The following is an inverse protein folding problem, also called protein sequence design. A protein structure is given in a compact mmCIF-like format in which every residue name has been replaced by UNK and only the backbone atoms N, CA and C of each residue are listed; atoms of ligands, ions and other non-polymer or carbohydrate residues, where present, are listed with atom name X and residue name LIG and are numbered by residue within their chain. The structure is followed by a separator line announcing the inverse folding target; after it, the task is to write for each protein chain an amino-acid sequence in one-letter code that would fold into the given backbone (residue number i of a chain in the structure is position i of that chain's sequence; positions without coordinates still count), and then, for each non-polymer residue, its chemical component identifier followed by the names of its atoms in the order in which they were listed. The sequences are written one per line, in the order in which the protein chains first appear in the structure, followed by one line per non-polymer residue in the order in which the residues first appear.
data_IF_288086963743
#
_entry.id   IF_288086963743
#
_cell.length_a   1.000
_cell.length_b   1.000
_cell.length_c   1.000
_cell.angle_alpha   90.00
_cell.angle_beta   90.00
_cell.angle_gamma   90.00
#
_symmetry.space_group_name_H-M   'P 1'
#
loop_
_entity.id
_entity.type
_entity.pdbx_description
1 polymer ?
#
# COMPACT_ATOMS: atom_id res chain seq x y z
N UNK A 1 3.37 4.34 2.48
CA UNK A 1 3.41 4.66 3.70
C UNK A 1 2.13 4.09 4.75
N UNK A 2 2.93 3.00 4.94
CA UNK A 2 1.76 1.81 5.15
C UNK A 2 0.64 1.47 5.03
N UNK A 3 -0.32 2.02 3.84
CA UNK A 3 -1.47 2.31 3.27
C UNK A 3 -2.34 0.65 3.07
N UNK A 4 -1.15 -0.06 2.91
CA UNK A 4 -1.68 -1.86 2.46
C UNK A 4 -1.93 -1.88 4.00
N UNK A 5 -1.34 -1.67 5.13
CA UNK A 5 -1.34 -2.13 6.32
C UNK A 5 -2.16 -1.72 7.23
N UNK A 6 -3.08 -0.23 7.12
CA UNK A 6 -4.08 0.47 7.53
C UNK A 6 -4.87 -0.22 7.27
N UNK A 7 -5.31 -0.50 5.66
CA UNK A 7 -6.24 -1.73 4.61
C UNK A 7 -6.83 -2.67 5.60
N UNK A 8 -5.55 -3.72 5.92
CA UNK A 8 -5.55 -5.21 6.35
C UNK A 8 -5.99 -4.63 7.93
N UNK A 9 -5.33 -3.85 8.59
CA UNK A 9 -5.28 -3.81 10.08
C UNK A 9 -7.20 -3.86 9.89
N UNK A 10 -8.05 -2.80 9.33
CA UNK A 10 -9.47 -2.37 9.67
C UNK A 10 -10.21 -3.53 8.83
N UNK A 11 -10.03 -4.41 8.09
CA UNK A 11 -10.30 -6.15 7.83
C UNK A 11 -10.02 -6.34 9.02
N UNK A 12 -8.41 -6.73 9.75
CA UNK A 12 -8.68 -7.53 10.62
C UNK A 12 -9.53 -7.16 12.29
N UNK A 13 -9.86 -5.98 12.49
CA UNK A 13 -11.11 -5.74 13.31
C UNK A 13 -12.22 -5.66 12.70
N UNK A 14 -12.52 -5.85 11.30
CA UNK A 14 -13.91 -6.32 10.86
C UNK A 14 -14.44 -7.23 10.00
N UNK A 15 -13.72 -8.47 10.28
CA UNK A 15 -13.71 -9.32 9.37
C UNK A 15 -15.03 -10.04 8.25
N UNK A 16 -15.80 -9.46 8.84
CA UNK A 16 -16.93 -10.34 8.63
C UNK A 16 -18.00 -8.48 7.68
N UNK A 17 -17.35 -7.56 7.91
CA UNK A 17 -17.95 -6.72 7.41
C UNK A 17 -16.97 -5.66 5.85
N UNK A 18 -15.67 -6.23 6.19
CA UNK A 18 -14.84 -5.72 5.46
C UNK A 18 -14.44 -6.01 4.25
N UNK A 19 -14.72 -6.24 2.98
CA UNK A 19 -13.90 -7.04 2.03
C UNK A 19 -12.37 -6.10 1.25
N UNK A 20 -11.38 -7.05 1.33
CA UNK A 20 -10.04 -6.26 1.20
C UNK A 20 -9.53 -7.51 -0.42
N UNK A 21 -9.18 -6.66 -1.36
CA UNK A 21 -8.68 -7.29 -2.22
C UNK A 21 -7.35 -6.50 -2.60
N UNK A 22 -6.53 -7.28 -3.28
CA UNK A 22 -4.99 -6.72 -4.21
C UNK A 22 -5.27 -6.96 -5.38
N UNK A 23 -5.51 -5.74 -6.13
CA UNK A 23 -5.46 -5.65 -7.76
C UNK A 23 -4.07 -6.01 -8.22
N UNK A 24 -3.98 -6.95 -8.95
CA UNK A 24 -2.64 -7.63 -9.58
C UNK A 24 -2.38 -6.89 -11.18
N UNK A 25 -1.77 -6.87 -11.44
CA UNK A 25 -0.95 -6.17 -12.79
C UNK A 25 -2.09 -6.52 -13.84
N UNK A 26 -2.60 -5.44 -14.77
CA UNK A 26 -3.70 -5.37 -15.57
C UNK A 26 -4.67 -6.11 -14.92
N UNK A 27 -5.45 -6.07 -13.98
CA UNK A 27 -6.57 -6.68 -13.40
C UNK A 27 -8.00 -6.35 -14.17
N UNK A 28 -8.39 -6.74 -14.94
CA UNK A 28 -9.54 -7.10 -15.84
C UNK A 28 -11.25 -7.26 -14.32
N UNK A 29 -12.22 -6.84 -14.98
CA UNK A 29 -13.26 -7.28 -13.92
C UNK A 29 -13.75 -8.08 -13.59
N UNK A 30 -13.44 -9.27 -14.68
CA UNK A 30 -13.31 -10.23 -14.10
C UNK A 30 -12.71 -11.01 -13.39
N UNK A 31 -11.50 -10.70 -13.47
CA UNK A 31 -10.38 -11.26 -12.15
C UNK A 31 -10.42 -10.29 -10.54
N UNK A 32 -10.77 -9.40 -10.54
CA UNK A 32 -11.33 -8.21 -9.57
C UNK A 32 -12.34 -8.74 -9.10
N UNK A 33 -13.58 -9.11 -9.49
CA UNK A 33 -15.24 -9.44 -8.97
C UNK A 33 -14.85 -11.17 -8.46
N UNK A 34 -14.14 -12.06 -9.02
CA UNK A 34 -13.62 -13.29 -8.79
C UNK A 34 -13.20 -13.25 -7.75
N UNK A 35 -12.10 -12.58 -7.03
CA UNK A 35 -11.41 -12.32 -5.76
C UNK A 35 -12.21 -11.67 -4.84
N UNK A 36 -13.30 -10.42 -5.14
CA UNK A 36 -14.30 -10.14 -4.19
C UNK A 36 -15.06 -10.97 -3.37
N UNK A 37 -15.67 -11.69 -4.89
CA UNK A 37 -16.53 -12.93 -4.56
C UNK A 37 -15.91 -14.44 -3.38
N UNK A 38 -14.52 -14.28 -4.08
CA UNK A 38 -13.49 -15.34 -2.91
C UNK A 38 -13.33 -14.80 -1.60
N UNK A 39 -12.97 -13.79 -1.40
CA UNK A 39 -12.67 -13.33 -0.27
C UNK A 39 -13.84 -13.47 1.17
N UNK A 40 -15.24 -12.71 -0.20
CA UNK A 40 -16.71 -13.12 1.26
C UNK A 40 -16.88 -14.14 1.12
N UNK A 41 -16.23 -15.28 0.53
CA UNK A 41 -16.33 -16.70 1.13
C UNK A 41 -17.87 -17.53 0.24
N UNK A 42 -18.07 -16.51 -1.20
CA UNK A 42 -19.36 -17.04 -2.08
C UNK A 42 -19.35 -18.13 -3.01
N UNK A 43 -20.19 -18.81 -2.90
CA UNK A 43 -20.51 -20.71 -3.66
C UNK A 43 -19.78 -20.39 -4.92
N UNK A 44 -20.26 -19.21 -5.52
CA UNK A 44 -19.81 -19.12 -7.05
C UNK A 44 -19.11 -17.98 -7.10
N UNK A 45 -17.74 -18.27 -7.02
CA UNK A 45 -16.57 -17.20 -7.15
C UNK A 45 -16.09 -17.22 -8.39
N UNK A 46 -16.13 -17.77 -9.44
CA UNK A 46 -16.15 -17.88 -11.02
C UNK A 46 -16.78 -17.74 -11.76
N UNK A 47 -16.91 -17.40 -13.55
CA UNK A 47 -17.45 -16.94 -14.17
C UNK A 47 -17.49 -15.72 -15.12
N UNK A 48 -18.23 -15.34 -16.16
CA UNK A 48 -17.95 -14.50 -17.24
C UNK A 48 -18.16 -13.21 -16.36
N UNK A 49 -17.34 -12.02 -16.67
CA UNK A 49 -17.71 -10.72 -16.33
C UNK A 49 -19.23 -9.96 -16.14
N UNK A 50 -19.95 -10.56 -17.55
CA UNK A 50 -21.25 -10.37 -16.69
C UNK A 50 -22.38 -10.92 -16.30
N UNK A 51 -22.19 -11.99 -15.84
CA UNK A 51 -22.56 -12.84 -14.74
C UNK A 51 -21.86 -12.20 -13.09
N UNK A 52 -20.77 -12.06 -12.54
CA UNK A 52 -20.05 -11.95 -11.99
C UNK A 52 -20.54 -10.36 -11.34
N UNK A 53 -21.05 -9.54 -11.92
CA UNK A 53 -21.06 -7.74 -11.17
C UNK A 53 -22.83 -8.04 -10.58
N UNK A 54 -23.70 -8.83 -11.28
CA UNK A 54 -24.71 -8.60 -10.22
C UNK A 54 -24.57 -9.58 -9.34
N UNK A 55 -23.91 -10.76 -9.41
CA UNK A 55 -23.88 -11.53 -8.36
C UNK A 55 -22.87 -10.98 -7.18
N UNK A 56 -21.88 -10.43 -7.59
CA UNK A 56 -21.22 -9.03 -6.71
C UNK A 56 -22.21 -8.50 -5.84
N UNK A 57 -23.09 -7.43 -7.01
CA UNK A 57 -23.85 -6.66 -6.12
C UNK A 57 -24.54 -6.89 -4.98
N UNK A 58 -25.22 -8.60 -5.67
CA UNK A 58 -26.66 -8.71 -4.59
C UNK A 58 -26.00 -9.66 -3.63
N UNK A 59 -24.91 -9.88 -3.57
CA UNK A 59 -23.93 -10.69 -2.30
C UNK A 59 -23.71 -9.63 -1.06
N UNK A 60 -22.93 -8.72 -1.73
CA UNK A 60 -22.30 -7.51 -0.49
C UNK A 60 -23.25 -6.94 0.59
N UNK A 61 -24.54 -6.24 0.25
CA UNK A 61 -25.18 -6.32 1.47
C UNK A 61 -25.65 -7.52 1.75
N UNK A 62 -26.08 -8.30 1.12
CA UNK A 62 -26.71 -9.63 1.73
C UNK A 62 -26.04 -10.35 3.07
N UNK A 63 -24.34 -10.24 2.47
CA UNK A 63 -23.37 -10.76 3.39
C UNK A 63 -22.94 -9.98 4.09
N UNK A 64 -23.41 -8.48 4.81
CA UNK A 64 -23.53 -7.58 5.85
C UNK A 64 -21.96 -6.82 5.51
N UNK A 65 -21.47 -6.92 4.47
CA UNK A 65 -20.64 -6.29 3.95
C UNK A 65 -20.36 -4.74 4.10
N UNK A 66 -19.99 -3.73 4.57
CA UNK A 66 -20.16 -2.35 4.74
C UNK A 66 -19.01 -1.62 3.79
N UNK A 67 -17.91 -2.13 3.12
CA UNK A 67 -17.13 -1.66 2.68
C UNK A 67 -16.21 -2.74 1.70
N UNK A 68 -15.73 -2.41 0.59
CA UNK A 68 -15.09 -3.28 -0.29
C UNK A 68 -13.54 -2.15 -0.23
N UNK A 69 -12.33 -2.48 0.04
CA UNK A 69 -11.20 -1.57 -0.09
C UNK A 69 -10.58 -2.79 -1.37
N UNK A 70 -10.27 -1.81 -2.47
CA UNK A 70 -9.16 -2.45 -3.53
C UNK A 70 -8.02 -1.76 -3.66
N UNK A 71 -6.70 -2.72 -3.28
CA UNK A 71 -5.20 -2.40 -2.88
C UNK A 71 -4.64 -2.36 -4.03
N UNK A 72 -3.49 -1.79 -4.64
CA UNK A 72 -2.69 -1.37 -5.97
C UNK A 72 -3.45 -1.23 -6.63
N UNK A 73 -4.68 0.13 -6.58
CA UNK A 73 -5.59 -0.07 -7.79
C UNK A 73 -5.29 0.64 -9.13
N UNK A 74 -3.81 1.66 -8.91
CA UNK A 74 -3.19 1.75 -10.06
C UNK A 74 -3.33 0.49 -11.26
N UNK A 75 -3.00 -0.65 -10.68
CA UNK A 75 -3.18 -1.98 -11.49
C UNK A 75 -4.25 -2.34 -12.44
N UNK A 76 -5.90 -1.88 -12.11
CA UNK A 76 -6.67 -1.73 -12.33
C UNK A 76 -7.04 -1.67 -14.31
N UNK A 77 -8.14 -2.20 -15.02
CA UNK A 77 -7.95 -1.86 -16.19
C UNK A 77 -9.00 -0.51 -16.32
N UNK A 78 -9.22 -0.16 -17.00
CA UNK A 78 -10.27 1.36 -17.25
C UNK A 78 -11.55 -0.08 -17.39
N UNK A 79 -11.89 -0.51 -17.63
CA UNK A 79 -13.19 -1.25 -17.22
C UNK A 79 -13.84 -1.91 -16.34
N UNK A 80 -12.53 -2.45 -15.02
CA UNK A 80 -12.59 -2.28 -14.03
C UNK A 80 -13.15 -1.66 -13.02
N UNK A 81 -12.49 -0.06 -13.26
CA UNK A 81 -12.77 1.05 -12.65
C UNK A 81 -14.47 1.37 -13.11
N UNK A 82 -14.15 1.27 -14.06
CA UNK A 82 -15.89 1.96 -14.52
C UNK A 82 -16.72 0.29 -13.94
N UNK A 83 -16.55 -0.76 -13.36
CA UNK A 83 -17.57 -1.71 -13.01
C UNK A 83 -17.47 -1.47 -11.56
N UNK A 84 -16.35 -0.74 -11.46
CA UNK A 84 -16.32 -0.42 -9.88
C UNK A 84 -17.99 0.62 -9.16
N UNK A 85 -17.24 1.52 -9.77
CA UNK A 85 -18.09 2.63 -10.34
C UNK A 85 -20.07 2.28 -10.21
N UNK A 86 -20.32 1.29 -11.21
CA UNK A 86 -21.98 0.65 -11.29
C UNK A 86 -21.83 -0.27 -10.13
N UNK A 87 -21.21 -0.96 -9.74
CA UNK A 87 -21.04 -1.60 -8.69
C UNK A 87 -21.22 -1.08 -6.91
N UNK A 88 -20.75 0.46 -7.17
CA UNK A 88 -21.65 1.34 -6.07
C UNK A 88 -22.45 1.91 -6.00
N UNK A 89 -23.03 2.13 -7.40
CA UNK A 89 -24.31 2.73 -7.71
C UNK A 89 -25.67 1.38 -7.55
N UNK A 90 -25.04 0.14 -7.66
CA UNK A 90 -26.02 -1.11 -7.36
C UNK A 90 -26.33 -1.49 -5.87
N UNK A 91 -24.87 -1.43 -4.90
CA UNK A 91 -25.01 -2.53 -4.19
C UNK A 91 -25.41 -1.25 -2.87
N UNK A 92 -24.42 0.28 -3.36
CA UNK A 92 -24.65 1.23 -2.19
C UNK A 92 -23.64 0.95 -1.14
N UNK A 93 -22.43 -0.15 -1.32
CA UNK A 93 -21.64 0.01 -0.42
C UNK A 93 -20.50 0.36 -0.81
N UNK A 94 -19.96 1.64 -0.12
CA UNK A 94 -18.64 2.09 -0.49
C UNK A 94 -17.48 1.16 -0.87
N UNK A 95 -16.76 1.54 -2.04
CA UNK A 95 -15.40 1.35 -2.21
C UNK A 95 -14.64 1.89 -2.39
N UNK A 96 -13.14 1.82 -1.30
CA UNK A 96 -11.94 2.53 -1.25
C UNK A 96 -11.11 2.10 -2.17
N UNK A 97 -10.24 2.97 -2.87
CA UNK A 97 -9.68 2.72 -4.08
C UNK A 97 -7.94 2.90 -3.20
N UNK A 98 -7.02 2.27 -3.20
CA UNK A 98 -5.56 2.07 -2.16
C UNK A 98 -4.68 2.71 -3.50
N UNK A 99 -4.23 3.28 -3.74
CA UNK A 99 -2.66 3.08 -4.72
C UNK A 99 -1.49 4.15 -4.40
N UNK A 100 -0.13 4.54 -5.15
CA UNK A 100 0.29 5.50 -5.05
C UNK A 100 -0.20 6.72 -6.16
N UNK A 101 0.95 7.66 -6.29
CA UNK A 101 0.13 8.86 -7.58
C UNK A 101 -0.44 8.44 -8.55
N UNK A 102 0.45 7.06 -9.24
CA UNK A 102 -0.20 6.75 -10.65
C UNK A 102 -1.84 6.24 -10.87
N UNK A 103 -2.44 5.94 -9.69
CA UNK A 103 -3.99 5.72 -9.12
C UNK A 103 -4.69 7.05 -9.49
N UNK A 104 -3.88 8.49 -9.05
CA UNK A 104 -4.58 9.51 -9.46
C UNK A 104 -4.66 9.60 -11.26
N UNK A 105 -2.90 9.50 -11.55
CA UNK A 105 -3.26 9.62 -13.27
C UNK A 105 -4.05 8.78 -13.87
N UNK A 106 -4.68 6.94 -13.49
CA UNK A 106 -5.14 6.42 -13.89
C UNK A 106 -6.85 6.83 -14.28
N UNK A 107 -6.96 7.49 -12.80
CA UNK A 107 -8.25 7.92 -12.67
C UNK A 107 -8.61 9.27 -13.14
N UNK A 108 -7.39 10.49 -13.34
CA UNK A 108 -7.80 11.48 -14.21
C UNK A 108 -8.28 11.07 -15.82
N UNK A 109 -6.73 10.33 -16.52
CA UNK A 109 -7.34 9.70 -17.59
C UNK A 109 -8.63 8.82 -17.64
N UNK A 110 -8.98 8.25 -16.77
CA UNK A 110 -10.31 7.71 -16.93
C UNK A 110 -11.82 8.11 -17.12
N UNK A 111 -11.77 9.71 -16.35
CA UNK A 111 -12.74 10.52 -16.15
C UNK A 111 -13.21 10.14 -15.04
N UNK A 112 -13.12 9.65 -13.71
CA UNK A 112 -13.21 9.32 -12.94
C UNK A 112 -12.88 9.73 -11.44
N UNK A 113 -12.25 10.50 -11.60
CA UNK A 113 -11.78 11.59 -10.36
C UNK A 113 -12.91 12.27 -9.54
N UNK A 114 -14.02 12.36 -10.57
CA UNK A 114 -15.37 12.90 -9.73
C UNK A 114 -16.24 11.45 -9.21
N UNK A 115 -16.11 10.44 -9.52
CA UNK A 115 -16.50 9.32 -8.52
C UNK A 115 -15.82 9.01 -7.55
N UNK A 116 -14.65 9.59 -7.84
CA UNK A 116 -14.12 9.24 -6.04
C UNK A 116 -13.52 10.40 -6.21
N UNK A 117 -14.39 11.43 -5.22
CA UNK A 117 -13.79 12.40 -5.04
C UNK A 117 -13.60 12.80 -3.58
N UNK A 118 -13.44 11.79 -2.71
CA UNK A 118 -12.64 11.88 -1.62
C UNK A 118 -11.28 10.91 -1.18
N UNK A 119 -10.43 12.09 -1.36
CA UNK A 119 -8.77 11.55 -1.22
C UNK A 119 -8.36 11.78 0.35
N UNK A 120 -7.92 10.91 0.42
CA UNK A 120 -7.01 10.43 1.76
C UNK A 120 -5.33 10.30 1.05
N UNK A 121 -4.98 11.11 1.89
CA UNK A 121 -3.33 11.11 1.19
C UNK A 121 -2.42 10.28 2.97
N UNK A 122 -1.88 9.55 2.95
CA UNK A 122 -0.64 9.17 4.02
C UNK A 122 0.51 10.57 3.95
N UNK A 123 0.70 11.35 4.63
CA UNK A 123 1.54 11.85 4.55
C UNK A 123 2.82 11.50 5.03
N UNK A 124 4.32 12.16 4.66
CA UNK A 124 5.35 11.56 4.81
C UNK A 124 5.72 12.19 6.11
N UNK A 125 6.33 11.18 7.00
CA UNK A 125 6.82 11.17 8.14
C UNK A 125 7.42 12.92 8.26
N UNK A 126 7.04 13.55 9.03
CA UNK A 126 7.89 14.74 9.48
C UNK A 126 9.15 14.71 10.31
N UNK A 127 10.08 15.46 10.12
CA UNK A 127 11.80 14.77 11.10
C UNK A 127 11.50 14.73 12.57
N UNK A 128 10.50 14.82 13.01
CA UNK A 128 10.41 14.81 14.35
C UNK A 128 9.70 13.22 14.79
N UNK A 129 8.74 12.90 13.73
CA UNK A 129 7.98 11.45 14.11
C UNK A 129 9.01 10.66 12.96
N UNK A 130 9.89 11.18 12.34
CA UNK A 130 10.87 10.71 11.36
C UNK A 130 12.15 9.57 12.24
N UNK A 131 12.40 10.89 12.74
CA UNK A 131 13.24 10.64 14.09
C UNK A 131 13.13 9.34 15.46
N UNK A 132 11.89 9.61 15.79
CA UNK A 132 11.10 8.81 16.56
C UNK A 132 10.98 7.34 16.05
N UNK A 133 10.38 7.42 14.80
CA UNK A 133 10.06 6.05 14.18
C UNK A 133 11.29 5.46 13.68
N UNK A 134 12.36 6.18 13.56
CA UNK A 134 13.52 5.41 13.43
C UNK A 134 14.35 4.80 14.81
N UNK A 135 14.12 5.70 15.98
CA UNK A 135 14.74 5.35 17.26
C UNK A 135 14.17 4.08 17.81
N UNK A 136 12.36 3.84 17.32
CA UNK A 136 11.43 2.54 17.79
C UNK A 136 12.35 1.55 16.66
N UNK A 137 12.63 1.82 15.63
CA UNK A 137 13.71 0.61 14.83
C UNK A 137 14.51 -0.18 15.38
N UNK A 138 15.29 1.14 15.43
CA UNK A 138 16.39 0.74 16.03
C UNK A 138 16.33 -0.08 17.76
N UNK A 139 15.73 0.51 18.40
CA UNK A 139 15.86 -0.35 19.73
C UNK A 139 14.85 -1.17 19.56
N UNK A 140 13.86 -1.16 19.73
CA UNK A 140 12.95 -2.71 19.07
C UNK A 140 12.22 -3.43 18.10
N UNK A 141 12.84 -2.70 17.03
CA UNK A 141 12.41 -3.62 16.07
C UNK A 141 14.17 -4.04 15.43
N UNK A 142 14.93 -4.01 15.54
CA UNK A 142 16.05 -4.24 14.84
C UNK A 142 17.09 -4.82 15.66
N UNK A 143 16.96 -4.29 17.21
CA UNK A 143 18.06 -4.56 18.33
C UNK A 143 18.68 -5.12 17.65
N UNK A 144 19.86 -4.57 16.78
CA UNK A 144 21.30 -5.12 16.61
C UNK A 144 22.27 -5.45 17.59
N UNK A 145 23.19 -5.87 18.01
CA UNK A 145 24.66 -6.45 18.63
C UNK A 145 24.99 -5.04 19.13
N UNK A 146 25.19 -3.94 18.59
CA UNK A 146 25.34 -2.82 18.06
C UNK A 146 24.73 -1.61 17.76
N UNK A 147 24.72 -0.31 18.14
CA UNK A 147 23.95 0.44 17.75
C UNK A 147 24.44 1.02 16.51
N UNK A 148 23.43 1.44 15.75
CA UNK A 148 24.03 1.88 14.66
C UNK A 148 23.43 3.31 14.32
N UNK A 149 22.76 3.77 15.12
CA UNK A 149 22.31 5.31 15.42
C UNK A 149 22.04 5.87 14.13
N UNK A 150 20.72 4.90 13.79
CA UNK A 150 19.95 5.28 12.82
C UNK A 150 19.51 6.91 12.67
N UNK A 151 18.84 7.31 14.04
CA UNK A 151 18.24 8.16 14.20
C UNK A 151 19.28 9.67 14.16
N UNK A 152 20.60 9.37 14.35
CA UNK A 152 21.65 10.45 14.73
C UNK A 152 22.49 10.55 13.59
N UNK A 153 23.05 12.08 13.58
CA UNK A 153 24.24 12.52 12.04
C UNK A 153 24.13 11.88 11.12
N UNK A 154 25.19 11.85 10.41
CA UNK A 154 24.75 11.15 8.76
C UNK A 154 23.80 10.05 8.31
N UNK A 155 23.83 9.09 9.44
CA UNK A 155 22.95 8.18 9.39
C UNK A 155 21.26 8.52 9.37
N UNK A 156 20.82 9.74 10.05
CA UNK A 156 19.24 10.36 9.51
C UNK A 156 19.72 11.05 8.68
N UNK A 157 20.75 11.82 7.96
CA UNK A 157 20.76 12.88 6.86
C UNK A 157 20.58 12.10 5.75
N UNK A 158 21.34 10.79 5.81
CA UNK A 158 21.30 9.88 4.69
C UNK A 158 19.71 9.61 4.67
N UNK A 159 18.84 9.13 5.64
CA UNK A 159 17.59 8.25 6.06
C UNK A 159 16.78 9.43 5.35
N UNK A 160 16.79 10.57 6.06
CA UNK A 160 15.62 11.54 5.23
C UNK A 160 15.85 12.00 3.89
N UNK A 161 16.97 12.42 3.70
CA UNK A 161 17.27 12.94 1.59
C UNK A 161 17.01 11.28 1.15
N UNK A 162 16.57 10.53 1.64
CA UNK A 162 16.60 9.39 0.31
C UNK A 162 15.76 8.77 0.65
N UNK A 163 15.04 8.67 1.53
CA UNK A 163 13.25 8.49 2.12
C UNK A 163 12.25 9.38 1.75
N UNK A 164 12.76 10.57 1.65
CA UNK A 164 11.66 11.98 2.07
C UNK A 164 10.88 11.63 3.12
N UNK A 165 10.96 11.06 4.36
CA UNK A 165 10.08 10.74 5.34
C UNK A 165 8.92 9.23 4.61
N UNK A 166 9.25 9.15 3.67
CA UNK A 166 8.48 7.56 3.04
C UNK A 166 8.57 6.44 3.76
N UNK A 167 7.64 5.99 4.79
CA UNK A 167 8.03 4.43 5.81
C UNK A 167 8.17 3.39 4.62
N UNK A 168 8.03 3.68 3.16
CA UNK A 168 7.48 2.00 2.36
C UNK A 168 8.84 2.09 1.91
N UNK A 169 10.29 3.19 1.55
CA UNK A 169 10.94 3.69 0.84
C UNK A 169 12.44 3.33 2.37
N UNK A 170 11.62 3.65 3.22
CA UNK A 170 12.39 3.66 4.63
C UNK A 170 13.01 1.59 4.94
N UNK A 171 11.84 1.02 5.16
CA UNK A 171 11.67 -0.50 5.21
C UNK A 171 12.34 -0.92 4.65
N UNK A 172 12.30 -0.36 2.99
CA UNK A 172 12.94 -1.45 2.04
C UNK A 172 14.48 -1.24 2.40
N UNK A 173 14.98 -0.04 2.18
CA UNK A 173 16.33 0.60 2.77
C UNK A 173 17.11 -0.15 3.98
N UNK A 174 16.38 0.00 4.48
CA UNK A 174 17.05 -0.62 6.10
C UNK A 174 16.95 -2.41 6.28
N UNK A 175 16.35 -2.56 5.44
CA UNK A 175 15.87 -4.17 5.43
C UNK A 175 16.94 -4.76 4.41
N UNK A 176 17.49 -3.96 3.23
CA UNK A 176 18.85 -4.53 2.72
C UNK A 176 19.53 -3.99 3.68
N UNK A 177 19.56 -2.59 4.32
CA UNK A 177 21.29 -2.67 4.98
C UNK A 177 21.50 -3.64 5.91
N UNK A 178 20.54 -4.11 6.63
CA UNK A 178 20.66 -4.99 8.02
C UNK A 178 21.43 -6.30 7.50
N UNK A 179 20.68 -6.55 6.06
CA UNK A 179 20.92 -8.07 5.42
C UNK A 179 22.47 -7.86 4.90
N UNK A 180 23.03 -7.09 4.71
CA UNK A 180 24.20 -6.92 3.89
C UNK A 180 25.20 -6.74 5.16
N UNK A 181 24.88 -5.92 5.93
CA UNK A 181 25.62 -6.06 7.11
C UNK A 181 26.03 -6.77 7.90
N UNK A 182 25.18 -8.00 8.31
CA UNK A 182 24.96 -9.60 8.74
C UNK A 182 25.89 -10.46 7.89
N UNK A 183 25.55 -10.41 6.36
CA UNK A 183 26.47 -10.83 5.66
C UNK A 183 27.71 -10.45 5.55
N UNK A 184 28.46 -9.69 5.77
CA UNK A 184 29.79 -9.32 6.14
C UNK A 184 30.01 -9.05 7.91
N UNK A 185 29.77 -10.01 8.51
CA UNK A 185 29.86 -9.71 10.01
C UNK A 185 29.11 -8.70 11.01
N UNK A 186 28.61 -7.89 10.43
CA UNK A 186 28.74 -6.19 11.33
C UNK A 186 27.56 -6.64 12.31
N UNK A 187 27.65 -6.21 13.43
CA UNK A 187 26.58 -6.28 13.90
C UNK A 187 25.91 -4.88 14.30
N UNK A 188 26.31 -3.78 13.27
CA UNK A 188 25.24 -2.99 13.17
C UNK A 188 25.36 -2.58 11.77
N UNK A 189 24.68 -1.36 11.54
CA UNK A 189 24.40 -1.15 9.92
C UNK A 189 25.53 0.42 9.83
N UNK A 190 26.88 0.17 9.44
CA UNK A 190 27.68 1.58 9.01
C UNK A 190 26.82 2.38 8.16
N UNK A 191 27.55 3.65 8.38
CA UNK A 191 27.43 4.74 7.03
C UNK A 191 27.71 4.74 5.76
N UNK A 192 28.87 3.60 5.08
CA UNK A 192 29.25 3.51 4.18
C UNK A 192 28.31 2.58 3.11
N UNK A 193 27.85 1.61 4.08
CA UNK A 193 26.86 0.18 3.57
C UNK A 193 25.14 1.12 3.40
N UNK A 194 24.83 1.61 4.79
CA UNK A 194 23.66 2.41 4.50
C UNK A 194 23.44 3.70 3.27
N UNK A 195 25.04 4.39 2.76
CA UNK A 195 25.01 5.06 2.14
C UNK A 195 24.77 4.54 0.56
N UNK A 196 25.53 3.47 0.20
CA UNK A 196 25.69 2.70 -0.68
C UNK A 196 24.07 1.62 -1.12
N UNK A 197 23.59 1.55 0.29
CA UNK A 197 22.22 0.63 -0.21
C UNK A 197 21.12 1.93 -0.60
N UNK A 198 21.08 2.76 0.35
CA UNK A 198 20.00 4.39 0.05
C UNK A 198 20.32 4.57 -1.49
N UNK A 199 21.35 4.78 -1.63
CA UNK A 199 21.52 5.65 -3.31
C UNK A 199 21.46 4.72 -4.06
N UNK A 200 21.18 3.54 -4.15
CA UNK A 200 20.58 2.32 -4.93
C UNK A 200 18.64 2.19 -4.72
N UNK A 201 18.60 2.47 -3.71
CA UNK A 201 17.03 2.02 -3.63
C UNK A 201 16.44 3.58 -3.33
N UNK A 202 16.62 4.63 -3.36
CA UNK A 202 15.76 6.26 -2.82
C UNK A 202 15.80 6.65 -3.00
N UNK A 203 16.68 7.07 -4.41
CA UNK A 203 16.82 8.10 -5.60
C UNK A 203 15.38 7.04 -6.83
N UNK A 204 15.27 6.20 -6.77
CA UNK A 204 14.70 5.58 -8.05
C UNK A 204 12.96 6.04 -7.81
N UNK A 205 12.40 6.28 -6.70
CA UNK A 205 11.39 6.46 -5.89
C UNK A 205 11.22 7.83 -5.54
N UNK A 206 11.78 8.67 -5.48
CA UNK A 206 11.54 9.96 -4.94
C UNK A 206 12.09 11.21 -5.70
N UNK A 207 11.34 11.54 -6.65
CA UNK A 207 11.00 12.30 -7.76
C UNK A 207 12.16 13.51 -7.23
N UNK A 208 12.93 14.51 -7.57
CA UNK A 208 13.80 15.27 -7.46
C UNK A 208 12.61 16.55 -7.91
N UNK A 209 12.52 17.05 -6.74
CA UNK A 209 11.45 18.92 -7.37
C UNK A 209 12.38 19.28 -7.84
N UNK A 210 11.77 19.90 -9.19
CA UNK A 210 12.17 20.25 -10.22
C UNK A 210 11.40 21.90 -9.88
#
# INVERSE_FOLDING_TARGET
MGKSRASLHYRDEDKKRVSYVKAWSASSSKRLFSQILKDINHAAPTGKRQDLRPRLAGSLELFGLELVIIDNAENLQKEALIDLKQLFEESHVPIILVGGKELDDVLQNCDLLTVFPTLYEFERLEDEDFRKTLTTIELDILSLPEASNLADGNMFEILTIRTNGRMGILVKILTKAVLHSFKNGFGRIDEKILGKIASRYGTKYVPLDN
#
